data_IF_007591525519
#
_entry.id   IF_007591525519
#
_cell.length_a   1.000
_cell.length_b   1.000
_cell.length_c   1.000
_cell.angle_alpha   90.00
_cell.angle_beta   90.00
_cell.angle_gamma   90.00
#
_symmetry.space_group_name_H-M   'P 1'
#
loop_
_entity.id
_entity.type
_entity.pdbx_description
1 polymer ?
#
# COMPACT_ATOMS: atom_id res chain seq x y z
N UNK A 1 -2.97 -25.30 20.67
CA UNK A 1 -2.89 -23.68 20.03
C UNK A 1 -2.18 -23.44 18.69
N UNK A 2 -2.22 -24.27 17.89
CA UNK A 2 -2.23 -23.58 16.43
C UNK A 2 -3.29 -22.40 15.91
N UNK A 3 -4.23 -22.88 15.80
CA UNK A 3 -5.70 -22.03 15.48
C UNK A 3 -5.46 -21.28 16.09
N UNK A 4 -5.08 -20.46 17.45
CA UNK A 4 -4.88 -19.01 17.76
C UNK A 4 -4.31 -18.01 17.02
N UNK A 5 -2.64 -18.51 16.98
CA UNK A 5 -1.84 -17.98 16.65
C UNK A 5 -2.09 -17.38 14.35
N UNK A 6 -2.77 -18.67 13.86
CA UNK A 6 -3.16 -18.11 12.78
C UNK A 6 -3.95 -17.12 12.28
N UNK A 7 -4.93 -16.77 13.35
CA UNK A 7 -5.91 -15.88 13.41
C UNK A 7 -5.59 -14.80 13.85
N UNK A 8 -4.31 -14.67 14.63
CA UNK A 8 -3.96 -13.37 15.26
C UNK A 8 -2.81 -13.00 13.88
N UNK A 9 -2.09 -13.86 12.83
CA UNK A 9 -1.59 -13.15 11.86
C UNK A 9 -2.57 -12.92 10.66
N UNK A 10 -3.84 -13.29 11.08
CA UNK A 10 -4.20 -13.27 9.68
C UNK A 10 -4.94 -11.57 9.90
N UNK A 11 -5.03 -11.67 11.13
CA UNK A 11 -5.67 -9.78 11.09
C UNK A 11 -3.94 -9.02 11.12
N UNK A 12 -3.52 -9.18 11.70
CA UNK A 12 -2.26 -8.72 11.76
C UNK A 12 -1.84 -8.54 10.27
N UNK A 13 -1.95 -9.30 9.42
CA UNK A 13 -1.80 -9.26 7.57
C UNK A 13 -2.32 -8.04 7.32
N UNK A 14 -4.20 -8.62 7.54
CA UNK A 14 -5.46 -7.18 6.68
C UNK A 14 -4.84 -5.93 7.63
N UNK A 15 -4.80 -5.58 8.79
CA UNK A 15 -4.29 -4.74 9.23
C UNK A 15 -3.38 -3.74 8.89
N UNK A 16 -2.19 -4.13 8.49
CA UNK A 16 -1.05 -3.75 7.60
C UNK A 16 -1.48 -3.68 6.19
N UNK A 17 -2.07 -4.35 5.51
CA UNK A 17 -2.35 -4.12 4.37
C UNK A 17 -3.47 -2.48 4.42
N UNK A 18 -4.30 -2.74 5.44
CA UNK A 18 -4.90 -1.60 5.30
C UNK A 18 -3.93 -0.07 5.71
N UNK A 19 -2.98 -0.46 6.55
CA UNK A 19 -2.12 0.92 6.48
C UNK A 19 -1.05 1.44 5.72
N UNK A 20 -0.97 0.70 4.86
CA UNK A 20 -0.11 0.59 3.80
C UNK A 20 -0.90 1.13 2.70
N UNK A 21 -1.99 1.26 2.43
CA UNK A 21 -2.77 1.67 1.81
C UNK A 21 -3.76 3.12 2.08
N UNK A 22 -3.41 2.54 3.42
CA UNK A 22 -3.42 4.35 3.68
C UNK A 22 -2.13 5.31 3.63
N UNK A 23 -1.16 5.16 3.97
CA UNK A 23 -0.06 5.39 3.70
C UNK A 23 0.36 5.78 1.95
N UNK A 24 0.15 5.18 1.17
CA UNK A 24 0.24 5.04 -0.24
C UNK A 24 -0.81 6.45 -0.52
N UNK A 25 -1.55 6.44 -0.69
CA UNK A 25 -2.62 7.80 -0.42
C UNK A 25 -2.00 8.97 0.40
N UNK A 26 -1.79 8.74 1.23
CA UNK A 26 -0.93 9.78 1.80
C UNK A 26 0.12 10.70 1.29
N UNK A 27 0.92 9.37 0.59
CA UNK A 27 2.55 9.69 0.22
C UNK A 27 1.93 10.59 -1.06
N UNK A 28 1.20 9.86 -2.32
CA UNK A 28 0.70 10.21 -3.62
C UNK A 28 0.23 11.58 -2.94
N UNK A 29 -0.76 12.02 -2.56
CA UNK A 29 -1.10 13.41 -2.12
C UNK A 29 -0.27 14.66 -1.63
N UNK A 30 0.60 14.18 -1.20
CA UNK A 30 1.86 15.00 -0.37
C UNK A 30 2.46 15.22 -1.52
N UNK A 31 2.72 13.95 -2.27
CA UNK A 31 3.66 14.15 -3.17
C UNK A 31 2.90 15.32 -4.45
N UNK A 32 1.78 15.12 -4.88
CA UNK A 32 1.12 16.28 -6.10
C UNK A 32 0.84 17.61 -5.42
N UNK A 33 0.67 17.61 -3.96
CA UNK A 33 0.76 18.93 -3.04
C UNK A 33 2.05 19.81 -3.08
N UNK A 34 3.62 19.13 -3.09
CA UNK A 34 4.86 19.71 -3.31
C UNK A 34 4.65 19.63 -5.15
N UNK A 35 4.14 18.39 -5.80
CA UNK A 35 4.68 19.56 -7.52
C UNK A 35 3.76 20.45 -7.46
N UNK A 36 2.90 20.81 -7.41
CA UNK A 36 1.39 22.00 -7.55
C UNK A 36 2.28 23.42 -6.76
N UNK A 37 2.71 23.64 -5.58
CA UNK A 37 3.41 24.10 -5.18
C UNK A 37 4.60 24.72 -5.54
N UNK A 38 5.37 23.98 -6.46
CA UNK A 38 6.63 24.61 -7.28
C UNK A 38 6.32 24.84 -8.22
N UNK A 39 4.81 24.19 -9.03
CA UNK A 39 4.81 24.74 -10.48
C UNK A 39 3.60 25.96 -10.58
N UNK A 40 3.10 26.48 -9.34
CA UNK A 40 2.40 27.67 -9.09
C UNK A 40 3.56 28.77 -8.58
N UNK A 41 4.06 28.51 -8.73
CA UNK A 41 5.07 29.81 -7.97
C UNK A 41 5.84 30.85 -8.87
N UNK A 42 4.96 31.94 -8.37
CA UNK A 42 5.02 33.23 -9.07
C UNK A 42 6.00 33.97 -8.47
N UNK A 43 6.72 34.55 -9.56
CA UNK A 43 8.21 35.37 -9.32
C UNK A 43 9.48 34.31 -9.24
N UNK A 44 9.24 33.09 -9.43
CA UNK A 44 10.48 32.78 -9.83
C UNK A 44 10.84 31.93 -11.11
N UNK A 45 11.63 32.46 -11.63
CA UNK A 45 12.09 32.15 -12.75
C UNK A 45 13.58 32.06 -13.48
N UNK A 46 14.08 31.74 -14.30
CA UNK A 46 15.46 31.64 -14.68
C UNK A 46 15.67 30.36 -14.90
N UNK A 47 17.00 29.92 -15.27
CA UNK A 47 17.19 28.58 -15.82
C UNK A 47 17.51 27.73 -14.15
N UNK A 48 17.63 28.28 -13.37
CA UNK A 48 17.69 27.68 -11.88
C UNK A 48 15.94 27.00 -11.90
N UNK A 49 15.01 28.07 -12.14
CA UNK A 49 13.80 27.58 -11.93
C UNK A 49 13.41 26.30 -13.11
N UNK A 50 14.15 26.62 -14.58
CA UNK A 50 13.25 25.52 -15.00
C UNK A 50 14.26 24.33 -14.91
N UNK A 51 15.34 24.00 -14.45
CA UNK A 51 16.04 22.89 -13.82
C UNK A 51 15.30 22.18 -12.93
N UNK A 52 14.91 23.04 -12.11
CA UNK A 52 14.34 22.52 -10.50
C UNK A 52 13.18 21.97 -11.64
N UNK A 53 12.00 22.22 -12.44
CA UNK A 53 10.48 21.83 -12.43
C UNK A 53 10.95 20.73 -13.23
N UNK A 54 11.99 20.33 -13.86
CA UNK A 54 12.41 19.42 -14.86
C UNK A 54 12.59 18.33 -13.93
N UNK A 55 13.72 18.67 -13.14
CA UNK A 55 13.49 17.25 -11.89
C UNK A 55 12.37 17.16 -11.14
N UNK A 56 11.68 18.04 -11.03
CA UNK A 56 9.97 17.53 -10.26
C UNK A 56 9.60 16.91 -11.14
N UNK A 57 9.16 17.23 -12.18
CA UNK A 57 8.80 16.14 -13.53
C UNK A 57 8.94 14.89 -13.32
N UNK A 58 10.59 14.40 -13.26
CA UNK A 58 10.69 13.11 -12.98
C UNK A 58 10.12 12.54 -11.78
N UNK A 59 10.42 13.45 -10.40
CA UNK A 59 9.91 12.99 -9.15
C UNK A 59 8.32 12.19 -9.48
N UNK A 60 7.50 13.33 -10.02
CA UNK A 60 6.04 12.77 -10.22
C UNK A 60 5.94 11.81 -10.47
N UNK A 61 6.62 10.92 -11.52
CA UNK A 61 6.73 9.72 -12.18
C UNK A 61 7.08 8.39 -11.02
N UNK A 62 8.34 8.65 -10.13
CA UNK A 62 8.83 8.25 -9.34
C UNK A 62 7.97 8.24 -7.79
N UNK A 63 7.05 9.28 -7.74
CA UNK A 63 6.23 9.80 -6.75
C UNK A 63 4.83 8.43 -7.18
N UNK A 64 4.37 8.30 -8.34
CA UNK A 64 3.23 7.40 -8.36
C UNK A 64 3.52 6.05 -8.56
N UNK A 65 4.72 5.38 -9.12
CA UNK A 65 5.19 4.14 -9.13
C UNK A 65 5.64 3.62 -7.58
N UNK A 66 5.61 4.46 -6.50
CA UNK A 66 6.03 4.32 -5.31
C UNK A 66 5.13 3.99 -4.62
N UNK A 67 3.92 4.86 -5.08
CA UNK A 67 2.54 4.69 -4.28
C UNK A 67 1.94 3.18 -5.28
N UNK A 68 2.24 3.20 -6.31
CA UNK A 68 1.72 1.88 -7.31
C UNK A 68 2.43 0.49 -6.39
N UNK A 69 3.71 0.60 -6.05
CA UNK A 69 4.23 -0.29 -5.36
C UNK A 69 3.95 -0.57 -3.75
N UNK A 70 3.65 0.02 -3.46
CA UNK A 70 2.63 -0.08 -1.85
C UNK A 70 1.59 -0.57 -1.92
N UNK A 71 0.43 0.15 -2.86
CA UNK A 71 -0.89 -0.34 -3.13
C UNK A 71 -0.49 -2.12 -3.62
N UNK A 72 0.25 -2.17 -4.07
CA UNK A 72 0.39 -3.96 -4.52
C UNK A 72 0.86 -4.46 -3.53
N UNK A 73 1.98 -4.24 -2.69
CA UNK A 73 2.29 -4.77 -1.28
C UNK A 73 1.12 -5.18 -0.32
N UNK A 74 -0.14 -4.14 -0.37
CA UNK A 74 -1.23 -4.07 0.35
C UNK A 74 -2.20 -5.23 0.15
N UNK A 75 -2.23 -5.08 -1.39
CA UNK A 75 -2.82 -6.19 -2.28
C UNK A 75 -2.38 -8.15 -1.92
N UNK A 76 -1.06 -7.72 -2.05
CA UNK A 76 -0.33 -9.27 -2.02
C UNK A 76 -0.80 -9.58 0.02
N UNK A 77 -0.48 -8.97 0.70
CA UNK A 77 -0.82 -8.93 1.80
C UNK A 77 -2.39 -9.40 2.43
N UNK A 78 -3.03 -8.68 1.48
CA UNK A 78 -4.84 -8.98 1.71
C UNK A 78 -5.36 -10.73 0.94
N UNK A 79 -4.47 -10.77 0.14
CA UNK A 79 -4.32 -12.19 -0.93
C UNK A 79 -4.02 -13.11 0.17
N UNK A 80 -2.83 -13.02 0.23
CA UNK A 80 -2.34 -13.81 1.23
C UNK A 80 -3.32 -14.34 2.81
N UNK A 81 -3.85 -13.26 3.32
CA UNK A 81 -4.86 -13.40 4.19
C UNK A 81 -6.17 -14.41 4.00
N UNK A 82 -6.58 -13.71 2.49
CA UNK A 82 -7.78 -14.62 1.95
C UNK A 82 -7.06 -16.04 2.08
N UNK A 83 -5.84 -16.80 1.48
CA UNK A 83 -5.75 -17.82 1.40
C UNK A 83 -5.72 -18.79 2.40
N UNK A 84 -4.87 -18.14 2.98
CA UNK A 84 -4.96 -18.64 5.02
C UNK A 84 -5.96 -18.98 5.55
N UNK A 85 -7.44 -17.85 5.23
CA UNK A 85 -8.54 -18.25 5.84
C UNK A 85 -9.36 -19.05 4.98
N UNK A 86 -9.40 -19.47 3.87
CA UNK A 86 -9.71 -20.36 3.13
C UNK A 86 -8.99 -21.72 3.20
N UNK A 87 -8.11 -21.92 3.66
CA UNK A 87 -7.24 -23.37 4.68
C UNK A 87 -7.91 -23.61 5.95
N UNK A 88 -8.16 -22.30 6.60
CA UNK A 88 -8.46 -23.01 7.91
C UNK A 88 -9.89 -23.14 7.62
N UNK A 89 -10.75 -22.81 6.76
CA UNK A 89 -11.78 -23.31 6.69
C UNK A 89 -11.85 -24.31 6.86
N UNK A 90 -11.68 -25.12 5.39
CA UNK A 90 -11.56 -26.14 5.00
C UNK A 90 -10.78 -27.31 5.76
N UNK A 91 -9.92 -26.93 7.04
CA UNK A 91 -9.40 -27.83 7.93
C UNK A 91 -10.74 -27.82 8.89
N UNK A 92 -11.18 -26.77 8.88
CA UNK A 92 -12.46 -26.83 10.19
C UNK A 92 -13.51 -27.86 9.50
N UNK A 93 -13.67 -28.07 8.52
CA UNK A 93 -15.00 -28.41 7.57
C UNK A 93 -14.23 -30.46 7.84
N UNK A 94 -13.25 -30.11 7.80
CA UNK A 94 -12.63 -31.69 7.66
C UNK A 94 -12.72 -32.13 9.05
N UNK A 95 -12.34 -31.11 10.29
CA UNK A 95 -12.50 -31.70 11.36
C UNK A 95 -14.01 -32.12 11.64
N UNK A 96 -14.72 -31.48 11.56
CA UNK A 96 -16.26 -31.53 11.95
C UNK A 96 -16.52 -33.08 11.23
N UNK A 97 -16.19 -33.02 9.93
CA UNK A 97 -16.72 -34.02 9.02
C UNK A 97 -15.93 -35.73 9.57
N UNK A 98 -14.71 -35.64 10.58
CA UNK A 98 -13.98 -36.64 11.12
C UNK A 98 -14.52 -37.00 12.31
N UNK A 99 -15.53 -36.45 12.85
CA UNK A 99 -16.41 -36.88 14.60
C UNK A 99 -17.94 -36.99 14.30
N UNK A 100 -18.32 -37.18 13.28
CA UNK A 100 -19.46 -37.81 13.10
C UNK A 100 -19.29 -39.34 12.47
#
# INVERSE_FOLDING_TARGET
MAVYRIRANLRKMESTAKKIRTEAGTYRRKGKELIQAVSSSQGWEGADAEAFRRQLAGFSDDLENMAKMMESYAAFLTEAANVYRTLQDTAVQQAKNLWW
#
